data_IF_464035617292
#
_entry.id   IF_464035617292
#
_cell.length_a   1.000
_cell.length_b   1.000
_cell.length_c   1.000
_cell.angle_alpha   90.00
_cell.angle_beta   90.00
_cell.angle_gamma   90.00
#
_symmetry.space_group_name_H-M   'P 1'
#
loop_
_entity.id
_entity.type
_entity.pdbx_description
1 polymer ?
#
# COMPACT_ATOMS: atom_id res chain seq x y z
N UNK A 1 -49.89 29.38 -34.48
CA UNK A 1 -50.09 28.72 -33.38
C UNK A 1 -48.51 28.78 -33.01
N UNK A 2 -48.29 29.29 -31.30
CA UNK A 2 -46.74 29.79 -30.88
C UNK A 2 -47.13 28.63 -29.85
N UNK A 3 -45.87 27.74 -29.96
CA UNK A 3 -45.54 26.75 -28.86
C UNK A 3 -44.67 28.08 -28.03
N UNK A 4 -44.84 27.32 -26.79
CA UNK A 4 -44.38 28.27 -25.74
C UNK A 4 -42.60 27.61 -25.32
N UNK A 5 -41.89 28.26 -24.91
CA UNK A 5 -40.45 27.81 -24.79
C UNK A 5 -40.46 27.97 -23.13
N UNK A 6 -40.79 26.90 -22.37
CA UNK A 6 -40.75 26.71 -21.21
C UNK A 6 -39.27 26.61 -20.48
N UNK A 7 -38.14 27.58 -20.36
CA UNK A 7 -36.79 27.81 -20.02
C UNK A 7 -37.39 27.48 -18.26
N UNK A 8 -36.63 26.36 -17.65
CA UNK A 8 -36.57 25.53 -16.90
C UNK A 8 -35.25 26.62 -15.61
N UNK A 9 -35.57 26.91 -14.99
CA UNK A 9 -35.55 27.87 -13.78
C UNK A 9 -34.81 27.15 -12.52
N UNK A 10 -33.54 26.07 -13.05
CA UNK A 10 -32.76 25.36 -11.88
C UNK A 10 -32.10 26.39 -10.80
N UNK A 11 -32.71 26.22 -9.77
CA UNK A 11 -31.96 27.35 -8.47
C UNK A 11 -30.52 27.30 -8.09
N UNK A 12 -29.69 28.37 -8.65
CA UNK A 12 -28.40 28.55 -7.99
C UNK A 12 -28.15 27.79 -6.42
N UNK A 13 -26.95 26.68 -7.08
CA UNK A 13 -26.31 26.14 -5.29
C UNK A 13 -26.07 27.18 -4.83
N UNK A 14 -26.62 27.06 -3.15
CA UNK A 14 -25.65 28.11 -2.33
C UNK A 14 -24.50 27.21 -1.87
N UNK A 15 -23.38 27.97 -2.44
CA UNK A 15 -21.99 28.04 -1.71
C UNK A 15 -21.77 27.64 0.06
N UNK A 16 -21.81 26.50 0.59
CA UNK A 16 -21.34 26.90 1.88
C UNK A 16 -20.15 27.25 2.12
N UNK A 17 -20.13 28.52 3.01
CA UNK A 17 -18.87 28.40 3.50
C UNK A 17 -18.25 28.00 4.59
N UNK A 18 -17.08 27.34 4.75
CA UNK A 18 -16.60 26.59 5.72
C UNK A 18 -16.94 27.04 7.72
N UNK A 19 -17.38 26.43 8.22
CA UNK A 19 -17.58 26.55 9.16
C UNK A 19 -16.04 26.87 10.05
N UNK A 20 -15.34 28.04 10.76
CA UNK A 20 -14.25 28.16 11.04
C UNK A 20 -13.90 27.46 12.58
N UNK A 21 -14.85 26.37 13.05
CA UNK A 21 -14.83 26.12 14.50
C UNK A 21 -14.52 24.15 14.45
N UNK A 22 -13.84 24.23 13.36
CA UNK A 22 -13.24 22.65 12.42
C UNK A 22 -11.71 22.65 12.76
N UNK A 23 -11.04 22.95 14.05
CA UNK A 23 -9.71 22.08 13.94
C UNK A 23 -9.40 23.64 15.17
N UNK A 24 -9.26 23.48 16.38
CA UNK A 24 -8.83 23.10 17.26
C UNK A 24 -8.17 22.18 18.43
N UNK A 25 -7.58 20.75 18.56
CA UNK A 25 -7.23 20.32 19.20
C UNK A 25 -6.23 19.36 18.81
N UNK A 26 -5.04 20.72 19.57
CA UNK A 26 -3.89 19.65 19.63
C UNK A 26 -4.03 18.50 20.83
N UNK A 27 -3.93 17.68 20.35
CA UNK A 27 -3.91 16.10 20.77
C UNK A 27 -2.22 16.14 20.74
N UNK A 28 -1.89 16.17 22.03
CA UNK A 28 -0.61 15.78 22.11
C UNK A 28 -0.39 14.42 21.42
N UNK A 29 0.50 14.29 20.31
CA UNK A 29 1.15 12.80 20.31
C UNK A 29 2.20 12.58 21.19
N UNK A 30 1.87 11.35 21.58
CA UNK A 30 2.35 10.46 22.42
C UNK A 30 3.56 9.65 21.68
N UNK A 31 4.93 9.84 21.69
CA UNK A 31 5.89 9.14 20.73
C UNK A 31 5.54 8.01 20.43
N UNK A 32 5.72 7.73 18.71
CA UNK A 32 5.00 6.53 17.87
C UNK A 32 6.14 5.67 18.33
N UNK A 33 5.23 4.21 19.22
CA UNK A 33 6.56 2.76 19.30
C UNK A 33 7.79 3.12 18.41
N UNK A 34 8.74 3.09 18.91
CA UNK A 34 9.75 2.98 17.87
C UNK A 34 9.81 1.09 17.39
N UNK A 35 10.05 1.51 16.15
CA UNK A 35 10.76 0.14 15.63
C UNK A 35 11.20 -0.97 16.38
N UNK A 36 10.85 -2.34 16.76
CA UNK A 36 11.59 -3.37 17.88
C UNK A 36 13.39 -3.39 16.82
N UNK A 37 14.06 -2.80 17.71
CA UNK A 37 15.73 -3.35 17.53
C UNK A 37 15.75 -5.01 17.47
N UNK A 38 16.78 -5.23 16.86
CA UNK A 38 17.78 -6.36 16.13
C UNK A 38 17.09 -7.38 17.35
N UNK A 39 16.14 -7.94 17.28
CA UNK A 39 15.99 -9.23 17.92
C UNK A 39 16.26 -10.58 16.76
N UNK A 40 16.88 -11.52 17.11
CA UNK A 40 17.21 -12.40 16.11
C UNK A 40 16.09 -13.00 15.91
N UNK A 41 16.28 -13.14 14.07
CA UNK A 41 15.41 -13.39 13.01
C UNK A 41 13.94 -14.25 13.69
N UNK A 42 12.79 -12.73 13.69
CA UNK A 42 11.76 -13.41 14.06
C UNK A 42 11.17 -13.91 12.87
N UNK A 43 11.58 -14.09 11.87
CA UNK A 43 11.03 -14.59 10.48
C UNK A 43 11.48 -16.03 9.98
N UNK A 44 10.73 -16.50 9.69
CA UNK A 44 11.20 -17.74 8.97
C UNK A 44 11.68 -17.96 7.83
N UNK A 45 12.25 -19.03 7.51
CA UNK A 45 12.85 -19.32 6.04
C UNK A 45 12.13 -19.44 4.55
N UNK A 46 10.48 -19.52 4.82
CA UNK A 46 9.13 -19.34 4.21
C UNK A 46 8.76 -17.97 4.01
N UNK A 47 9.26 -16.78 5.47
CA UNK A 47 9.05 -15.94 5.06
C UNK A 47 9.91 -15.14 4.58
N UNK A 48 11.25 -15.62 4.32
CA UNK A 48 12.41 -14.79 3.45
C UNK A 48 12.28 -14.80 1.91
N UNK A 49 11.34 -16.66 1.52
CA UNK A 49 11.72 -17.02 0.48
C UNK A 49 10.85 -15.98 0.05
N UNK A 50 9.32 -15.76 0.51
CA UNK A 50 8.64 -14.84 -0.11
C UNK A 50 8.41 -13.81 -0.09
N UNK A 51 9.83 -13.03 0.55
CA UNK A 51 9.98 -11.64 0.60
C UNK A 51 11.09 -11.39 -0.57
N UNK A 52 11.64 -12.61 -0.90
CA UNK A 52 12.61 -12.43 -1.82
C UNK A 52 12.28 -12.62 -3.12
N UNK A 53 10.64 -13.37 -3.73
CA UNK A 53 9.88 -13.29 -4.33
C UNK A 53 9.30 -11.71 -5.06
N UNK A 54 8.79 -11.09 -4.21
CA UNK A 54 8.49 -9.91 -3.51
C UNK A 54 9.45 -9.24 -4.55
N UNK A 55 10.37 -9.30 -3.57
CA UNK A 55 11.94 -8.23 -4.12
C UNK A 55 12.27 -8.64 -5.36
N UNK A 56 12.11 -9.55 -6.42
CA UNK A 56 12.18 -10.01 -7.57
C UNK A 56 11.16 -9.09 -8.89
N UNK A 57 10.06 -9.36 -8.22
CA UNK A 57 8.77 -8.32 -8.69
C UNK A 57 8.71 -6.97 -8.33
N UNK A 58 9.62 -6.68 -7.64
CA UNK A 58 9.87 -5.56 -7.61
C UNK A 58 11.16 -5.00 -8.66
N UNK A 59 12.20 -5.89 -8.86
CA UNK A 59 12.71 -5.36 -10.10
C UNK A 59 12.05 -5.17 -11.49
N UNK A 60 11.12 -6.49 -11.55
CA UNK A 60 10.78 -6.10 -12.47
C UNK A 60 9.85 -4.71 -12.99
N UNK A 61 9.19 -4.38 -11.87
CA UNK A 61 8.17 -2.96 -11.80
C UNK A 61 9.10 -2.08 -12.27
N UNK A 62 10.90 -2.13 -11.40
CA UNK A 62 12.30 -0.98 -11.80
C UNK A 62 12.15 -1.45 -13.96
N UNK A 63 12.10 -2.25 -14.22
CA UNK A 63 13.16 -2.57 -15.57
C UNK A 63 11.58 -1.61 -16.23
N UNK A 64 10.09 -2.05 -16.30
CA UNK A 64 9.22 -0.93 -16.74
C UNK A 64 9.43 0.67 -16.70
N UNK A 65 10.57 0.95 -15.53
CA UNK A 65 9.78 2.28 -15.36
C UNK A 65 9.00 2.71 -14.41
N UNK A 66 8.38 1.85 -13.63
CA UNK A 66 7.35 1.65 -12.21
C UNK A 66 8.35 2.15 -11.44
N UNK A 67 8.10 2.53 -10.28
CA UNK A 67 8.26 2.63 -8.46
C UNK A 67 8.32 1.16 -8.36
N UNK A 68 9.71 0.65 -7.80
CA UNK A 68 10.00 -1.11 -7.58
C UNK A 68 9.68 -1.16 -6.21
N UNK A 69 8.25 -1.58 -6.10
CA UNK A 69 7.37 -2.50 -4.77
C UNK A 69 6.97 -3.85 -5.94
N UNK A 70 6.96 -4.78 -5.14
CA UNK A 70 6.65 -6.04 -5.26
C UNK A 70 5.95 -6.62 -4.14
N UNK A 71 4.88 -7.69 -4.28
CA UNK A 71 4.43 -8.15 -3.13
C UNK A 71 3.69 -9.75 -3.75
N UNK A 72 3.77 -10.67 -2.94
CA UNK A 72 3.06 -11.93 -3.05
C UNK A 72 2.33 -12.23 -1.70
N UNK A 73 0.99 -12.87 -2.06
CA UNK A 73 -0.05 -13.81 -1.33
C UNK A 73 0.05 -14.99 -0.79
N UNK A 74 0.50 -15.59 0.18
CA UNK A 74 0.34 -16.81 0.55
C UNK A 74 -0.70 -17.49 1.09
N UNK A 75 -1.09 -18.50 0.35
CA UNK A 75 -2.15 -19.19 1.52
C UNK A 75 -1.93 -19.46 2.96
N UNK A 76 -2.61 -20.80 3.67
CA UNK A 76 -2.36 -20.84 4.70
C UNK A 76 -1.16 -22.53 5.13
N UNK A 77 -1.01 -23.01 3.31
CA UNK A 77 -0.47 -24.00 3.71
C UNK A 77 1.45 -23.75 2.47
N UNK A 78 1.27 -22.16 2.56
CA UNK A 78 2.53 -21.55 1.83
C UNK A 78 3.02 -21.70 0.38
N UNK A 79 1.74 -21.85 -0.15
CA UNK A 79 1.60 -21.47 -1.40
C UNK A 79 1.47 -20.33 -1.86
N UNK A 80 1.91 -20.09 -3.12
CA UNK A 80 2.24 -18.49 -3.49
C UNK A 80 0.34 -18.47 -4.69
N UNK A 81 -0.61 -17.85 -3.80
CA UNK A 81 -1.83 -17.55 -4.66
C UNK A 81 -2.05 -16.46 -5.81
N UNK A 82 -0.96 -15.12 -4.89
CA UNK A 82 -1.13 -13.71 -6.08
C UNK A 82 0.14 -13.57 -5.81
N UNK A 83 0.49 -12.85 -6.89
CA UNK A 83 2.17 -11.79 -7.20
C UNK A 83 0.97 -10.57 -7.54
N UNK A 84 2.04 -9.56 -7.38
CA UNK A 84 1.69 -7.96 -8.25
C UNK A 84 3.24 -7.31 -7.69
N UNK A 85 3.24 -6.49 -8.77
CA UNK A 85 4.34 -5.18 -8.49
C UNK A 85 3.50 -3.87 -9.39
N UNK A 86 3.90 -2.94 -8.91
CA UNK A 86 3.61 -1.60 -8.91
C UNK A 86 3.28 -1.48 -10.73
N UNK A 87 2.25 -1.13 -10.97
CA UNK A 87 1.79 -1.14 -12.07
C UNK A 87 1.10 0.65 -12.60
N UNK A 88 1.02 1.74 -12.06
CA UNK A 88 0.29 2.86 -11.39
C UNK A 88 0.64 3.62 -12.72
N UNK A 89 2.10 3.81 -13.36
CA UNK A 89 2.03 4.73 -14.74
C UNK A 89 2.22 3.67 -15.66
N UNK A 90 2.41 2.57 -16.32
CA UNK A 90 2.39 1.90 -17.64
C UNK A 90 0.93 1.21 -17.38
N UNK A 91 -0.23 1.22 -16.81
CA UNK A 91 -1.82 0.75 -16.26
C UNK A 91 -2.12 1.99 -16.40
N UNK A 92 -2.01 3.24 -15.97
CA UNK A 92 -2.21 4.10 -16.10
C UNK A 92 -4.18 4.00 -14.62
N UNK A 93 -3.43 3.09 -13.99
CA UNK A 93 -4.45 3.09 -12.27
C UNK A 93 -3.87 3.60 -11.26
N UNK A 94 -4.10 4.61 -10.75
CA UNK A 94 -3.95 4.86 -9.00
C UNK A 94 -3.96 4.01 -8.88
N UNK A 95 -5.01 2.82 -8.60
CA UNK A 95 -5.48 2.14 -7.53
C UNK A 95 -3.82 0.63 -7.58
N UNK A 96 -3.12 0.95 -8.66
CA UNK A 96 -2.04 -0.12 -9.51
C UNK A 96 -0.68 -0.06 -8.77
N UNK A 97 -1.08 -0.53 -7.19
CA UNK A 97 0.15 -1.19 -6.17
C UNK A 97 0.16 -2.27 -6.69
N UNK A 98 1.37 -2.95 -5.71
CA UNK A 98 1.73 -3.96 -6.08
C UNK A 98 0.74 -5.23 -5.22
N UNK A 99 0.52 -4.70 -3.82
CA UNK A 99 -0.36 -5.23 -3.10
C UNK A 99 -2.10 -5.51 -3.73
N UNK A 100 -2.14 -4.69 -3.95
CA UNK A 100 -3.75 -4.54 -4.83
C UNK A 100 -3.20 -5.58 -6.23
N UNK A 101 -2.33 -5.28 -7.20
CA UNK A 101 -2.33 -5.98 -8.13
C UNK A 101 -2.09 -8.01 -7.34
N UNK A 102 -1.50 -7.83 -6.15
CA UNK A 102 -1.81 -9.64 -5.60
C UNK A 102 -2.82 -9.98 -5.01
N UNK A 103 -3.13 -8.90 -4.18
CA UNK A 103 -4.84 -9.08 -3.91
C UNK A 103 -5.84 -9.40 -4.52
N UNK A 104 -5.86 -8.72 -5.95
CA UNK A 104 -6.84 -9.44 -6.87
C UNK A 104 -6.46 -10.82 -7.53
N UNK A 105 -5.18 -11.17 -7.90
CA UNK A 105 -5.00 -12.24 -7.90
C UNK A 105 -5.27 -13.57 -7.46
N UNK A 106 -4.71 -13.34 -5.53
CA UNK A 106 -4.94 -14.21 -5.48
C UNK A 106 -6.92 -14.47 -5.09
N UNK A 107 -7.70 -13.43 -5.04
CA UNK A 107 -8.98 -13.22 -5.02
C UNK A 107 -9.71 -14.09 -5.93
N UNK A 108 -9.14 -14.26 -7.42
CA UNK A 108 -9.68 -14.62 -8.26
C UNK A 108 -8.71 -16.13 -8.34
N UNK A 109 -7.63 -16.79 -8.13
CA UNK A 109 -7.38 -17.83 -7.72
C UNK A 109 -8.22 -18.81 -6.65
N UNK A 110 -8.71 -17.89 -5.47
CA UNK A 110 -9.51 -18.50 -4.58
C UNK A 110 -11.21 -18.25 -5.20
N UNK A 111 -11.72 -17.95 -5.70
CA UNK A 111 -12.92 -17.68 -5.78
C UNK A 111 -13.70 -16.64 -5.04
N UNK A 112 -13.22 -16.45 -4.26
CA UNK A 112 -13.05 -15.22 -3.12
C UNK A 112 -12.58 -13.85 -2.69
N UNK A 113 -13.05 -13.21 -2.36
CA UNK A 113 -12.59 -12.08 -2.01
C UNK A 113 -12.03 -11.85 -0.84
N UNK A 114 -12.65 -12.43 0.42
CA UNK A 114 -11.79 -12.78 1.74
C UNK A 114 -10.49 -14.04 1.60
N UNK A 115 -9.85 -13.32 2.30
CA UNK A 115 -8.48 -14.62 1.82
C UNK A 115 -7.67 -14.76 3.78
N UNK A 116 -8.58 -14.97 4.41
CA UNK A 116 -8.68 -15.07 6.24
C UNK A 116 -7.35 -15.92 6.48
N UNK A 117 -6.70 -16.77 6.37
CA UNK A 117 -5.64 -16.77 6.39
C UNK A 117 -4.52 -17.16 5.55
N UNK A 118 -4.73 -16.38 4.36
CA UNK A 118 -3.69 -15.72 3.86
C UNK A 118 -2.38 -14.62 4.29
N UNK A 119 -1.48 -14.73 3.97
CA UNK A 119 -0.07 -13.45 4.34
C UNK A 119 0.33 -12.69 2.99
N UNK A 120 0.52 -11.72 3.18
CA UNK A 120 1.15 -11.19 1.90
C UNK A 120 2.24 -10.30 2.54
N UNK A 121 3.29 -10.87 1.48
CA UNK A 121 4.53 -10.20 1.75
C UNK A 121 4.95 -8.64 0.94
N UNK A 122 5.56 -8.01 1.12
CA UNK A 122 5.22 -6.56 0.25
C UNK A 122 6.79 -5.85 0.41
N UNK A 123 7.51 -5.37 -0.34
CA UNK A 123 8.99 -4.92 -0.24
C UNK A 123 8.80 -3.72 0.68
N UNK A 124 7.55 -2.82 0.44
CA UNK A 124 7.14 -1.62 0.95
C UNK A 124 6.57 -1.73 1.95
N UNK A 125 5.99 -1.10 2.96
CA UNK A 125 5.17 -0.53 4.04
C UNK A 125 3.98 -0.15 3.16
N UNK A 126 2.45 -0.60 3.28
CA UNK A 126 1.22 -0.36 2.96
C UNK A 126 1.01 1.22 3.59
N UNK A 127 0.51 1.84 1.99
CA UNK A 127 -0.12 3.13 2.18
C UNK A 127 -2.01 2.41 2.82
N UNK A 128 -2.39 3.86 3.03
CA UNK A 128 -3.58 3.54 3.80
C UNK A 128 -4.55 2.78 2.50
N UNK A 129 -4.48 2.94 1.08
CA UNK A 129 -5.47 2.27 0.46
C UNK A 129 -5.38 1.21 0.51
N UNK A 130 -3.92 0.47 0.48
CA UNK A 130 -3.48 -1.10 0.38
C UNK A 130 -3.77 -1.98 1.92
N UNK A 131 -3.83 -0.79 2.80
CA UNK A 131 -4.24 -1.17 4.58
C UNK A 131 -5.52 -1.89 4.00
N UNK A 132 -6.39 -0.30 3.73
CA UNK A 132 -8.00 -0.45 3.35
C UNK A 132 -8.06 -1.51 2.64
N UNK A 133 -7.69 -2.47 0.76
CA UNK A 133 -7.75 -3.54 0.76
C UNK A 133 -7.31 -4.75 1.71
N UNK A 134 -6.16 -4.29 2.13
CA UNK A 134 -6.22 -5.82 3.04
C UNK A 134 -7.10 -6.40 4.04
N UNK A 135 -7.72 -4.80 5.23
CA UNK A 135 -8.04 -4.99 6.01
C UNK A 135 -9.68 -5.76 5.33
N UNK A 136 -10.70 -5.45 3.75
CA UNK A 136 -11.60 -5.97 3.40
C UNK A 136 -11.30 -7.46 3.14
N UNK A 137 -9.96 -7.76 2.49
CA UNK A 137 -9.71 -9.09 2.37
C UNK A 137 -9.46 -10.29 3.30
N UNK A 138 -9.59 -9.36 4.12
CA UNK A 138 -9.61 -10.27 5.79
C UNK A 138 -8.06 -11.04 6.10
N UNK A 139 -6.92 -10.46 5.10
CA UNK A 139 -6.03 -11.25 5.85
C UNK A 139 -5.87 -11.46 7.23
N UNK A 140 -4.78 -12.61 7.48
CA UNK A 140 -4.52 -12.98 8.68
C UNK A 140 -3.19 -11.98 8.87
N UNK A 141 -1.96 -12.07 8.00
CA UNK A 141 -0.83 -11.27 8.14
C UNK A 141 -0.19 -10.62 6.84
N UNK A 142 0.55 -9.81 7.38
CA UNK A 142 1.17 -9.03 6.68
C UNK A 142 2.59 -8.76 6.78
N UNK A 143 3.63 -8.80 5.95
CA UNK A 143 5.18 -8.56 6.33
C UNK A 143 5.54 -7.68 5.46
N UNK A 144 6.20 -6.73 5.89
CA UNK A 144 6.59 -5.38 5.14
C UNK A 144 8.19 -5.74 4.93
N UNK A 145 8.66 -4.85 4.07
CA UNK A 145 9.97 -5.14 4.48
C UNK A 145 10.83 -3.71 4.89
N UNK A 146 10.54 -2.74 3.51
CA UNK A 146 11.39 -1.13 4.03
C UNK A 146 9.99 -0.22 4.76
N UNK A 147 10.08 0.01 5.96
CA UNK A 147 9.35 1.52 6.10
C UNK A 147 9.34 2.26 5.05
N UNK A 148 7.78 3.43 5.26
CA UNK A 148 7.79 4.51 4.34
C UNK A 148 7.01 5.48 5.14
N UNK A 149 8.29 6.33 5.40
CA UNK A 149 7.97 7.21 6.46
C UNK A 149 7.41 8.63 5.65
N UNK A 150 6.31 8.62 4.29
CA UNK A 150 6.13 9.78 3.44
C UNK A 150 4.39 9.01 3.52
N UNK A 151 4.10 7.78 3.43
CA UNK A 151 2.20 7.29 3.24
C UNK A 151 2.58 5.99 3.56
N UNK A 152 3.58 5.41 4.67
CA UNK A 152 3.20 4.11 5.48
C UNK A 152 2.23 4.27 6.24
N UNK A 153 1.16 3.46 6.20
CA UNK A 153 0.10 3.51 7.30
C UNK A 153 -0.13 2.01 8.27
N UNK A 154 0.54 1.26 8.54
CA UNK A 154 0.98 0.53 9.04
C UNK A 154 1.69 0.68 10.69
N UNK A 155 2.73 1.65 10.51
CA UNK A 155 3.85 2.46 11.74
C UNK A 155 4.43 3.43 11.49
N UNK A 156 4.72 4.08 10.33
CA UNK A 156 5.76 4.95 9.55
C UNK A 156 4.87 6.23 9.86
N UNK A 157 3.63 6.59 9.58
CA UNK A 157 2.89 8.10 9.25
C UNK A 157 1.49 7.52 10.34
N UNK A 158 0.52 6.45 9.84
CA UNK A 158 -0.74 5.98 10.47
C UNK A 158 -0.75 4.71 10.81
N UNK A 159 -1.18 4.03 12.00
CA UNK A 159 -1.09 2.74 12.29
C UNK A 159 -2.31 2.14 12.42
N UNK A 160 -3.03 2.06 11.25
CA UNK A 160 -4.59 1.83 10.77
C UNK A 160 -4.66 0.26 11.28
N UNK A 161 -4.01 -0.53 11.10
CA UNK A 161 -4.19 -1.96 11.91
C UNK A 161 -4.21 -1.99 13.32
N UNK A 162 -3.68 -0.94 13.91
CA UNK A 162 -4.09 -1.08 15.23
C UNK A 162 -5.48 -0.23 15.74
N UNK A 163 -6.38 0.25 14.83
CA UNK A 163 -7.42 1.03 15.38
C UNK A 163 -8.44 -0.34 15.71
N UNK A 164 -8.75 -0.37 17.18
CA UNK A 164 -9.29 -1.60 18.20
C UNK A 164 -11.54 -1.42 16.99
N UNK A 165 -11.65 -0.53 16.43
CA UNK A 165 -12.95 -0.43 15.74
C UNK A 165 -13.18 -1.07 14.52
N UNK A 166 -12.23 -1.25 13.96
CA UNK A 166 -12.23 -1.74 12.20
C UNK A 166 -12.72 -3.26 13.12
N UNK A 167 -13.57 -3.71 11.94
CA UNK A 167 -14.15 -5.22 12.31
C UNK A 167 -13.24 -6.04 11.72
N UNK A 168 -12.20 -5.80 11.32
CA UNK A 168 -10.83 -7.29 11.16
C UNK A 168 -9.70 -6.80 11.85
N UNK A 169 -8.95 -7.13 12.36
CA UNK A 169 -7.62 -7.08 12.90
C UNK A 169 -6.68 -8.21 12.43
N UNK A 170 -5.51 -7.50 11.27
CA UNK A 170 -4.02 -8.18 10.58
C UNK A 170 -3.27 -7.81 11.24
N UNK A 171 -2.28 -8.98 11.99
CA UNK A 171 -0.96 -8.88 12.38
C UNK A 171 -0.13 -8.26 11.61
N UNK A 172 0.70 -7.38 11.63
CA UNK A 172 1.57 -6.43 10.48
C UNK A 172 2.85 -6.41 11.38
N UNK A 173 4.07 -6.92 10.97
CA UNK A 173 5.44 -7.17 11.23
C UNK A 173 6.37 -6.51 9.96
N UNK A 174 7.36 -5.78 10.39
CA UNK A 174 8.23 -5.18 9.40
C UNK A 174 9.74 -5.05 9.59
N UNK A 175 10.05 -5.15 8.70
CA UNK A 175 11.62 -5.29 8.82
C UNK A 175 12.58 -6.06 7.83
N UNK A 176 11.47 -7.37 7.33
CA UNK A 176 12.09 -8.07 6.69
C UNK A 176 13.25 -7.97 5.30
N UNK A 177 14.01 -8.14 5.33
CA UNK A 177 15.35 -7.83 3.95
C UNK A 177 14.72 -5.72 3.89
N UNK A 178 14.53 -5.40 5.04
CA UNK A 178 14.51 -3.81 4.91
C UNK A 178 15.72 -3.09 4.14
N UNK A 179 16.87 -3.54 4.40
CA UNK A 179 18.17 -2.82 3.76
C UNK A 179 17.79 -3.10 1.98
N UNK A 180 18.01 -4.31 1.68
CA UNK A 180 17.80 -4.91 0.30
C UNK A 180 17.02 -4.05 -0.63
N UNK A 181 15.37 -4.12 0.11
CA UNK A 181 14.31 -3.32 -0.29
C UNK A 181 14.58 -1.63 -0.66
N UNK A 182 14.69 -1.41 0.61
CA UNK A 182 15.42 0.19 0.73
C UNK A 182 16.10 0.60 -0.51
N UNK A 183 17.57 0.49 -0.40
CA UNK A 183 18.35 0.36 -1.72
C UNK A 183 18.00 0.49 -3.11
N UNK A 184 17.07 -0.82 -3.07
CA UNK A 184 16.31 -1.03 -5.12
C UNK A 184 15.79 0.46 -4.58
N UNK A 185 14.30 0.89 -3.90
CA UNK A 185 14.32 1.99 -3.80
C UNK A 185 15.00 3.36 -3.75
N UNK A 186 15.74 3.47 -3.24
CA UNK A 186 16.59 4.60 -2.80
C UNK A 186 17.42 5.03 -4.17
N UNK A 187 17.78 3.83 -4.87
CA UNK A 187 18.86 3.57 -5.96
C UNK A 187 17.64 4.23 -7.27
N UNK A 188 16.88 3.89 -7.55
CA UNK A 188 15.48 4.05 -8.49
C UNK A 188 15.13 5.90 -8.75
N UNK A 189 14.92 6.23 -7.50
CA UNK A 189 14.74 7.88 -7.00
C UNK A 189 15.80 8.18 -7.32
N UNK A 190 17.27 7.71 -6.74
CA UNK A 190 18.07 8.78 -7.53
C UNK A 190 18.59 9.02 -9.27
N UNK A 191 18.32 7.43 -9.70
CA UNK A 191 18.10 7.79 -11.00
C UNK A 191 17.69 8.64 -11.41
N UNK A 192 16.17 8.76 -11.79
CA UNK A 192 15.10 9.46 -11.39
C UNK A 192 15.73 10.87 -11.66
N UNK A 193 16.13 11.13 -10.36
CA UNK A 193 16.27 12.56 -9.87
C UNK A 193 17.66 12.88 -11.17
N UNK A 194 18.63 12.41 -11.36
CA UNK A 194 19.68 12.32 -12.15
C UNK A 194 18.91 12.96 -13.38
N UNK A 195 18.31 11.96 -14.50
CA UNK A 195 17.67 12.12 -15.43
C UNK A 195 17.10 12.95 -15.59
N UNK A 196 16.11 13.31 -14.49
CA UNK A 196 15.13 15.29 -14.73
C UNK A 196 16.52 16.00 -14.77
N UNK A 197 17.57 16.26 -14.20
CA UNK A 197 18.35 17.09 -14.19
C UNK A 197 18.94 17.32 -15.43
N UNK A 198 19.19 16.41 -15.98
CA UNK A 198 20.43 16.68 -17.51
C UNK A 198 19.38 16.68 -18.66
N UNK A 199 17.87 16.44 -18.31
CA UNK A 199 16.80 17.10 -19.14
C UNK A 199 16.14 18.61 -19.17
N UNK A 200 17.04 19.21 -17.94
CA UNK A 200 16.91 20.66 -18.21
C UNK A 200 18.15 21.15 -18.16
N UNK A 201 19.38 20.76 -18.42
CA UNK A 201 20.53 21.55 -19.15
C UNK A 201 20.65 21.29 -20.46
#
# INVERSE_FOLDING_TARGET
>A
MAAEDERDDAPAARKASPDPAFCKTTAAQSPLPQAPGDAASAFSDADTYAMRLALELARQAQALGEVPVGAVVLDAAGKVIGQGFNRTITGHDPTGHAEIVALRQAAQAEGNYRLPEASLFVTLEPCAMCVGAILHARLARVVYAAADPKTGACHSVLNVPAIAQLNHQTQVEGGLLAQECGDLLRGFFRARRQAAKQARS
#
